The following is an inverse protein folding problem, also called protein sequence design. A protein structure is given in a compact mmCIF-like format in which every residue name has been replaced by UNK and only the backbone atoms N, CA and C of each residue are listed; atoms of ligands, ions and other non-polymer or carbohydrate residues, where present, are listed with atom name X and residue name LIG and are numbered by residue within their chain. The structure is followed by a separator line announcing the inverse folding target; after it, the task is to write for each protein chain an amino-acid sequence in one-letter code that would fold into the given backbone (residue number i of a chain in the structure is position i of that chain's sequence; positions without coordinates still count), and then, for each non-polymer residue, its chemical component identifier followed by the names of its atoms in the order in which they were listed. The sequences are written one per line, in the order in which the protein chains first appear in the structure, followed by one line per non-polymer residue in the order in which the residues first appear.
data_IF_043539726478
#
_entry.id   IF_043539726478
#
_cell.length_a   1.000
_cell.length_b   1.000
_cell.length_c   1.000
_cell.angle_alpha   90.00
_cell.angle_beta   90.00
_cell.angle_gamma   90.00
#
_symmetry.space_group_name_H-M   'P 1'
#
loop_
_entity.id
_entity.type
_entity.pdbx_description
1 polymer ?
#
# COMPACT_ATOMS: atom_id res chain seq x y z
N UNK A 1 -27.72 -7.92 -8.48
CA UNK A 1 -28.91 -7.84 -8.03
C UNK A 1 -29.81 -6.70 -8.58
N UNK A 2 -30.99 -6.38 -9.35
CA UNK A 2 -31.35 -5.11 -9.65
C UNK A 2 -32.43 -4.93 -8.89
N UNK A 3 -33.48 -4.19 -9.33
CA UNK A 3 -34.37 -3.59 -8.95
C UNK A 3 -35.97 -4.41 -8.61
N UNK A 4 -36.00 -5.04 -9.89
CA UNK A 4 -37.03 -6.10 -9.76
C UNK A 4 -36.52 -7.60 -8.45
N UNK A 5 -34.97 -8.01 -8.25
CA UNK A 5 -35.07 -8.84 -7.64
C UNK A 5 -35.25 -8.69 -6.13
N UNK A 6 -34.88 -6.93 -5.84
CA UNK A 6 -35.25 -6.14 -4.54
C UNK A 6 -36.80 -6.21 -4.20
N UNK A 7 -37.30 -6.45 -5.13
CA UNK A 7 -38.57 -6.33 -5.25
C UNK A 7 -39.88 -7.64 -5.04
N UNK A 8 -38.85 -8.58 -5.39
CA UNK A 8 -39.50 -9.73 -5.11
C UNK A 8 -38.88 -10.28 -4.07
N UNK A 9 -37.97 -9.90 -3.32
CA UNK A 9 -37.46 -10.21 -2.25
C UNK A 9 -38.64 -9.13 -0.88
N UNK A 10 -38.86 -8.20 -0.78
CA UNK A 10 -39.72 -7.33 -0.31
C UNK A 10 -41.21 -8.11 -0.08
N UNK A 11 -41.66 -8.89 -1.15
CA UNK A 11 -42.36 -9.51 -1.09
C UNK A 11 -42.58 -11.26 -0.59
N UNK A 12 -41.54 -11.89 0.04
CA UNK A 12 -41.38 -13.37 0.18
C UNK A 12 -41.15 -13.21 1.83
N UNK A 13 -40.56 -11.51 2.28
CA UNK A 13 -40.03 -11.49 3.73
C UNK A 13 -41.24 -10.90 4.61
N UNK A 14 -42.23 -11.66 5.17
CA UNK A 14 -43.05 -11.87 5.93
C UNK A 14 -42.20 -11.53 7.87
N UNK A 15 -42.19 -10.79 8.21
CA UNK A 15 -42.43 -10.47 9.57
C UNK A 15 -41.20 -10.35 9.93
N UNK A 16 -39.69 -10.59 9.73
CA UNK A 16 -38.36 -10.43 9.86
C UNK A 16 -37.65 -9.20 9.65
N UNK A 17 -36.94 -8.89 10.49
CA UNK A 17 -35.78 -7.84 9.87
C UNK A 17 -36.12 -6.31 9.49
N UNK A 18 -36.12 -4.90 10.09
CA UNK A 18 -35.94 -4.05 9.12
C UNK A 18 -34.85 -3.28 8.86
N UNK A 19 -33.56 -4.89 8.73
CA UNK A 19 -32.18 -4.23 8.34
C UNK A 19 -31.98 -5.19 7.28
N UNK A 20 -31.50 -4.59 6.06
CA UNK A 20 -30.63 -5.50 4.88
C UNK A 20 -29.10 -5.15 4.86
N UNK A 21 -28.61 -6.15 5.16
CA UNK A 21 -26.99 -6.70 5.42
C UNK A 21 -26.40 -6.99 3.58
N UNK A 22 -25.63 -5.57 3.18
CA UNK A 22 -25.30 -5.75 1.91
C UNK A 22 -23.70 -6.33 1.85
N UNK A 23 -23.07 -7.22 1.45
CA UNK A 23 -21.60 -7.25 1.17
C UNK A 23 -21.09 -7.35 -0.07
N UNK A 24 -19.97 -6.56 -0.52
CA UNK A 24 -19.48 -6.34 -1.37
C UNK A 24 -18.42 -6.94 -1.33
N UNK A 25 -18.16 -8.18 -2.32
CA UNK A 25 -16.77 -8.59 -2.64
C UNK A 25 -16.38 -8.85 -4.10
N UNK A 26 -14.86 -8.99 -4.50
CA UNK A 26 -14.50 -9.13 -5.80
C UNK A 26 -15.31 -10.62 -6.30
N UNK A 27 -15.22 -10.52 -7.46
CA UNK A 27 -15.95 -11.41 -8.16
C UNK A 27 -14.70 -12.61 -8.49
N UNK A 28 -13.91 -12.09 -8.36
CA UNK A 28 -12.19 -12.62 -8.91
C UNK A 28 -11.00 -11.97 -8.30
N UNK A 29 -9.99 -12.78 -7.66
CA UNK A 29 -8.77 -12.27 -7.02
C UNK A 29 -8.24 -10.75 -8.20
N UNK A 30 -8.32 -10.80 -9.62
CA UNK A 30 -7.64 -10.38 -10.67
C UNK A 30 -8.57 -9.96 -11.97
N UNK A 31 -8.96 -9.10 -11.04
CA UNK A 31 -10.40 -7.98 -12.40
C UNK A 31 -8.95 -6.95 -13.10
N UNK A 32 -9.13 -7.33 -14.27
CA UNK A 32 -8.23 -5.94 -15.02
C UNK A 32 -9.26 -4.86 -15.25
N UNK A 33 -8.95 -3.23 -14.69
CA UNK A 33 -9.03 -2.25 -14.41
C UNK A 33 -9.34 -1.59 -16.05
N UNK A 34 -10.58 -1.54 -16.39
CA UNK A 34 -10.92 -0.91 -17.56
C UNK A 34 -11.14 0.28 -18.19
N UNK A 35 -10.64 1.20 -18.90
CA UNK A 35 -11.20 2.77 -18.96
C UNK A 35 -10.92 2.59 -20.66
N UNK A 36 -11.44 3.92 -21.00
CA UNK A 36 -11.30 4.73 -22.53
C UNK A 36 -10.84 6.00 -22.33
N UNK A 37 -9.78 6.36 -23.43
CA UNK A 37 -9.50 7.64 -23.86
C UNK A 37 -9.93 8.82 -23.88
N UNK A 38 -9.88 9.82 -23.62
CA UNK A 38 -10.98 11.22 -23.58
C UNK A 38 -11.53 11.37 -24.98
N UNK A 39 -10.92 11.13 -26.26
CA UNK A 39 -11.74 10.88 -27.19
C UNK A 39 -12.45 10.11 -27.47
N UNK A 40 -12.42 8.88 -26.84
CA UNK A 40 -13.12 7.64 -27.06
C UNK A 40 -12.66 6.90 -28.07
N UNK A 41 -12.00 6.94 -28.85
CA UNK A 41 -11.37 6.39 -29.77
C UNK A 41 -10.73 4.74 -29.25
N UNK A 42 -10.28 4.72 -28.25
CA UNK A 42 -9.42 3.46 -27.36
C UNK A 42 -9.90 3.51 -26.37
N UNK A 43 -10.34 1.60 -25.98
CA UNK A 43 -10.28 1.17 -24.80
C UNK A 43 -9.50 0.41 -24.64
N UNK A 44 -8.77 0.63 -22.79
CA UNK A 44 -7.23 0.21 -22.38
C UNK A 44 -8.09 -1.25 -21.26
N UNK A 45 -7.24 -2.17 -21.44
CA UNK A 45 -7.18 -2.69 -20.12
C UNK A 45 -6.38 -3.42 -19.55
N UNK A 46 -5.99 -3.31 -18.19
CA UNK A 46 -4.63 -3.18 -17.30
C UNK A 46 -4.83 -4.54 -16.31
N UNK A 47 -3.95 -4.99 -16.72
CA UNK A 47 -3.76 -5.79 -15.24
C UNK A 47 -2.30 -6.14 -15.05
N UNK A 48 -1.86 -6.86 -13.87
CA UNK A 48 -0.71 -6.74 -13.28
C UNK A 48 -0.22 -7.73 -12.48
N UNK A 49 1.22 -8.10 -12.26
CA UNK A 49 2.19 -9.23 -11.88
C UNK A 49 2.90 -8.98 -10.60
N UNK A 50 2.78 -8.74 -9.10
CA UNK A 50 1.84 -9.49 -8.57
C UNK A 50 0.88 -8.92 -8.16
N UNK A 51 -0.18 -9.41 -8.21
CA UNK A 51 -1.86 -8.89 -7.50
C UNK A 51 -1.62 -7.65 -7.07
N UNK A 52 -1.29 -8.22 -5.02
CA UNK A 52 -0.53 -6.84 -4.72
C UNK A 52 0.78 -6.54 -4.66
N UNK A 53 0.95 -4.94 -5.54
CA UNK A 53 1.91 -4.11 -5.76
C UNK A 53 2.08 -3.74 -4.26
N UNK A 54 3.84 -3.78 -4.56
CA UNK A 54 4.50 -3.53 -2.96
C UNK A 54 5.58 -2.76 -3.32
N UNK A 55 6.00 -1.69 -2.39
CA UNK A 55 7.01 -0.59 -2.06
C UNK A 55 8.38 -1.46 -2.07
N UNK A 56 9.13 -0.99 -3.16
CA UNK A 56 10.54 -1.76 -2.77
C UNK A 56 10.34 -3.01 -3.66
N UNK A 57 9.47 -3.35 -4.82
CA UNK A 57 9.17 -4.57 -5.24
C UNK A 57 9.36 -4.13 -6.92
N UNK A 58 9.26 -5.28 -7.94
CA UNK A 58 9.16 -5.04 -9.24
C UNK A 58 7.70 -5.51 -9.60
N UNK A 59 7.06 -4.60 -10.19
CA UNK A 59 5.44 -5.23 -10.53
C UNK A 59 5.60 -5.23 -12.37
N UNK A 60 5.20 -6.08 -12.82
CA UNK A 60 4.79 -6.07 -14.37
C UNK A 60 3.55 -5.66 -14.86
N UNK A 61 2.98 -4.40 -15.38
CA UNK A 61 1.73 -4.32 -16.13
C UNK A 61 1.53 -4.63 -17.42
N UNK A 62 0.31 -5.24 -17.19
CA UNK A 62 0.55 -6.26 -18.81
C UNK A 62 -1.09 -5.20 -18.52
N UNK A 63 -1.28 -4.54 -20.68
CA UNK A 63 -1.69 -3.78 -21.38
C UNK A 63 -2.42 -4.70 -22.75
N UNK A 64 -3.55 -4.08 -22.82
CA UNK A 64 -4.35 -4.25 -24.36
C UNK A 64 -5.06 -3.40 -24.21
N UNK A 65 -4.51 -2.43 -25.81
CA UNK A 65 -5.28 -1.49 -25.97
C UNK A 65 -6.27 -2.34 -27.20
N UNK A 66 -7.75 -1.55 -27.25
CA UNK A 66 -8.57 -2.07 -28.50
C UNK A 66 -9.16 -0.89 -29.08
N UNK A 67 -9.77 -0.84 -30.23
CA UNK A 67 -10.45 0.27 -30.99
C UNK A 67 -11.83 0.14 -29.94
N UNK A 68 -12.28 1.35 -29.67
CA UNK A 68 -13.49 1.49 -28.80
C UNK A 68 -14.76 1.28 -30.33
N UNK A 69 -14.67 1.40 -31.12
CA UNK A 69 -15.62 0.76 -32.26
C UNK A 69 -16.08 -0.16 -32.63
N UNK A 70 -14.79 -1.21 -32.51
CA UNK A 70 -14.91 -2.45 -32.90
C UNK A 70 -14.96 -3.77 -31.94
N UNK A 71 -15.86 -4.16 -31.55
CA UNK A 71 -15.91 -5.43 -30.64
C UNK A 71 -14.40 -5.81 -31.10
N UNK A 72 -14.00 -6.29 -29.85
CA UNK A 72 -12.91 -6.96 -29.40
C UNK A 72 -11.71 -6.69 -30.68
N UNK A 73 -11.22 -5.82 -30.85
CA UNK A 73 -10.09 -5.64 -31.97
C UNK A 73 -9.42 -5.38 -31.42
N UNK A 74 -8.18 -5.86 -31.16
CA UNK A 74 -6.89 -5.07 -30.82
C UNK A 74 -6.34 -4.06 -31.72
N UNK A 75 -5.52 -3.25 -31.36
CA UNK A 75 -4.86 -2.26 -32.24
C UNK A 75 -3.38 -2.24 -31.90
N UNK A 76 -2.59 -1.95 -32.54
CA UNK A 76 -1.39 -1.63 -31.89
C UNK A 76 -1.13 -0.12 -32.33
N UNK A 77 -0.96 0.73 -30.81
CA UNK A 77 -0.81 1.96 -31.23
C UNK A 77 0.48 2.26 -29.82
N UNK A 78 1.07 3.54 -30.73
CA UNK A 78 2.56 4.03 -29.50
C UNK A 78 1.82 4.61 -28.44
N UNK A 79 2.24 4.31 -27.20
CA UNK A 79 1.67 5.77 -26.07
C UNK A 79 2.82 6.16 -25.38
N UNK A 80 2.29 6.93 -24.98
CA UNK A 80 3.48 7.67 -23.55
C UNK A 80 3.09 7.23 -22.66
N UNK A 81 2.94 6.59 -21.26
CA UNK A 81 3.38 6.36 -19.98
C UNK A 81 4.11 7.25 -18.85
N UNK A 82 3.38 8.17 -18.29
CA UNK A 82 3.58 8.30 -17.28
C UNK A 82 3.16 7.93 -15.48
N UNK A 83 3.91 7.67 -14.53
CA UNK A 83 3.54 7.20 -13.14
C UNK A 83 3.82 8.42 -12.37
N UNK A 84 2.54 8.13 -11.60
CA UNK A 84 2.50 9.80 -10.41
C UNK A 84 2.06 9.23 -9.00
N UNK A 85 2.76 9.74 -8.27
CA UNK A 85 2.32 9.25 -6.65
C UNK A 85 2.38 10.79 -5.86
N UNK A 86 1.54 10.94 -5.34
CA UNK A 86 1.08 12.89 -4.83
C UNK A 86 1.27 13.49 -5.50
N UNK A 87 0.90 13.13 -6.91
CA UNK A 87 0.95 14.52 -7.94
C UNK A 87 2.60 14.59 -8.66
N UNK A 88 3.54 13.76 -7.94
CA UNK A 88 4.77 13.96 -8.24
C UNK A 88 4.99 12.99 -9.75
N UNK A 89 6.08 12.50 -10.60
CA UNK A 89 5.96 12.29 -11.43
C UNK A 89 7.42 11.05 -10.90
N UNK A 90 6.94 9.63 -11.13
CA UNK A 90 7.86 8.88 -10.48
C UNK A 90 8.54 7.86 -10.79
N UNK A 91 8.14 7.97 -12.40
CA UNK A 91 8.46 6.99 -14.01
C UNK A 91 7.98 7.43 -14.99
N UNK A 92 8.27 7.35 -15.95
CA UNK A 92 7.78 7.63 -17.66
C UNK A 92 8.65 6.28 -18.30
N UNK A 93 7.77 5.90 -19.35
CA UNK A 93 8.05 5.28 -20.23
C UNK A 93 7.17 5.71 -21.79
N UNK A 94 7.72 5.08 -22.98
CA UNK A 94 7.00 4.74 -24.09
C UNK A 94 6.87 3.25 -24.80
N UNK A 95 5.95 3.07 -25.25
CA UNK A 95 6.14 1.54 -26.09
C UNK A 95 5.07 1.73 -27.25
N UNK A 96 4.86 0.64 -27.62
CA UNK A 96 3.69 0.41 -28.58
C UNK A 96 3.19 -0.75 -28.23
N UNK A 97 1.87 -0.45 -28.27
CA UNK A 97 0.88 -1.62 -28.22
C UNK A 97 0.92 -3.01 -29.29
N UNK A 98 0.83 -4.12 -29.16
CA UNK A 98 0.66 -5.62 -29.66
C UNK A 98 -0.62 -5.63 -30.23
N UNK A 99 -0.84 -5.72 -31.54
CA UNK A 99 -1.89 -6.11 -31.73
C UNK A 99 -1.93 -7.08 -32.49
N UNK A 100 -2.99 -7.86 -32.70
CA UNK A 100 -3.35 -8.93 -33.37
C UNK A 100 -2.11 -9.35 -34.51
N UNK A 101 -1.46 -10.48 -34.44
CA UNK A 101 -0.27 -10.85 -35.21
C UNK A 101 -1.20 -12.18 -36.12
N UNK A 102 -0.73 -12.32 -37.42
CA UNK A 102 -1.38 -13.41 -38.55
C UNK A 102 0.00 -13.98 -38.77
N UNK A 103 0.03 -14.76 -38.26
CA UNK A 103 1.56 -16.29 -38.55
C UNK A 103 0.65 -17.11 -39.57
N UNK A 104 1.57 -17.11 -40.91
CA UNK A 104 0.89 -17.99 -41.91
C UNK A 104 2.12 -19.25 -41.59
N UNK A 105 2.18 -20.52 -41.32
CA UNK A 105 2.46 -21.40 -41.17
C UNK A 105 2.81 -22.31 -42.69
N UNK A 106 3.75 -23.26 -42.67
CA UNK A 106 4.30 -23.91 -43.59
C UNK A 106 2.99 -24.48 -44.09
N UNK A 107 2.02 -25.13 -43.85
CA UNK A 107 0.95 -25.66 -44.23
C UNK A 107 0.30 -24.76 -45.07
N UNK A 108 0.56 -23.73 -45.21
CA UNK A 108 -0.44 -22.77 -45.82
C UNK A 108 -2.05 -21.99 -44.23
N UNK A 109 -1.66 -22.91 -43.32
CA UNK A 109 -2.59 -22.70 -42.60
C UNK A 109 -2.33 -20.92 -41.60
N UNK A 110 -3.34 -20.20 -41.16
CA UNK A 110 -2.86 -18.70 -40.88
C UNK A 110 -3.44 -19.07 -38.72
N UNK A 111 -2.50 -18.89 -38.22
CA UNK A 111 -2.62 -18.67 -36.65
C UNK A 111 -2.48 -17.17 -36.36
N UNK A 112 -3.90 -16.83 -35.95
CA UNK A 112 -3.83 -15.73 -34.79
C UNK A 112 -3.26 -15.85 -33.69
N UNK A 113 -2.33 -14.90 -33.27
CA UNK A 113 -1.73 -14.78 -31.81
C UNK A 113 -1.77 -13.00 -31.43
N UNK A 114 -2.35 -12.85 -30.30
CA UNK A 114 -2.69 -11.92 -29.22
C UNK A 114 -1.37 -11.80 -28.50
N UNK A 115 -0.57 -10.92 -28.71
CA UNK A 115 0.46 -10.30 -27.64
C UNK A 115 -0.07 -9.37 -26.64
N UNK A 116 0.22 -9.69 -25.34
CA UNK A 116 -0.07 -8.73 -24.09
C UNK A 116 0.70 -8.08 -24.38
N UNK A 117 0.96 -6.85 -24.17
CA UNK A 117 2.11 -5.84 -23.73
C UNK A 117 2.55 -5.67 -22.29
N UNK A 118 3.51 -5.02 -22.29
CA UNK A 118 4.10 -5.34 -20.91
C UNK A 118 5.32 -4.39 -20.75
N UNK A 119 5.00 -3.79 -19.32
CA UNK A 119 6.18 -2.97 -18.71
C UNK A 119 6.21 -3.26 -17.54
N UNK A 120 7.58 -2.97 -17.38
CA UNK A 120 8.16 -3.71 -16.08
C UNK A 120 8.43 -1.93 -15.44
N UNK A 121 7.61 -1.99 -14.13
CA UNK A 121 7.78 -0.62 -13.21
C UNK A 121 8.62 -1.34 -11.94
N UNK A 122 9.77 -0.65 -11.40
CA UNK A 122 10.42 -0.93 -9.92
C UNK A 122 9.90 -0.16 -9.36
N UNK A 123 8.90 -0.11 -8.38
CA UNK A 123 8.36 0.66 -7.34
C UNK A 123 9.28 0.82 -6.18
N UNK A 124 9.32 2.08 -6.02
CA UNK A 124 10.57 2.71 -4.95
C UNK A 124 9.87 2.43 -3.35
N UNK A 125 10.91 2.72 -2.91
CA UNK A 125 10.93 1.82 -1.31
C UNK A 125 9.89 2.89 -0.96
N UNK A 126 9.90 4.25 -0.53
CA UNK A 126 8.84 5.32 0.08
C UNK A 126 7.55 5.59 -0.77
N UNK A 127 7.38 4.54 -1.54
CA UNK A 127 6.02 4.67 -2.54
C UNK A 127 4.98 3.85 -1.71
N UNK A 128 4.36 4.61 -1.31
CA UNK A 128 2.58 3.69 -0.68
C UNK A 128 1.65 4.44 -0.99
N UNK A 129 0.61 3.52 -0.89
CA UNK A 129 -1.30 4.47 -1.13
C UNK A 129 -0.99 4.45 -2.79
N UNK A 130 -2.51 5.32 -2.96
CA UNK A 130 -2.67 5.57 -4.85
C UNK A 130 -1.38 5.93 -5.71
N UNK A 131 -1.21 5.07 -6.75
CA UNK A 131 -0.46 5.83 -7.67
C UNK A 131 -1.42 5.47 -8.72
N UNK A 132 -1.12 6.67 -10.01
CA UNK A 132 -1.57 6.67 -11.12
C UNK A 132 -0.91 6.59 -12.11
N UNK A 133 -0.96 5.80 -12.97
CA UNK A 133 -0.82 5.50 -14.49
C UNK A 133 -1.62 6.66 -15.53
N UNK A 134 -1.05 7.45 -15.97
CA UNK A 134 -1.40 8.21 -16.95
C UNK A 134 -0.60 7.71 -18.46
N UNK A 135 -2.05 7.49 -19.28
CA UNK A 135 -1.35 6.77 -20.27
C UNK A 135 -1.75 8.44 -21.75
N UNK A 136 -0.56 8.62 -22.18
CA UNK A 136 -0.89 9.74 -23.38
C UNK A 136 -0.19 9.72 -24.79
N UNK A 137 -0.93 10.61 -25.08
CA UNK A 137 -0.80 10.41 -26.73
C UNK A 137 -0.37 9.36 -27.52
N UNK A 138 -2.03 8.30 -27.39
CA UNK A 138 -1.86 7.60 -28.17
C UNK A 138 -2.32 7.35 -29.62
N UNK A 139 -1.33 6.99 -30.27
CA UNK A 139 -1.62 7.08 -31.71
C UNK A 139 -1.15 8.70 -32.44
N UNK A 140 -0.33 9.41 -31.59
CA UNK A 140 0.28 10.29 -31.50
C UNK A 140 -1.17 11.52 -31.24
N UNK A 141 -2.08 11.45 -30.94
CA UNK A 141 -3.41 11.97 -30.41
C UNK A 141 -3.06 12.76 -29.10
N UNK A 142 -2.80 14.22 -28.68
CA UNK A 142 -3.20 14.73 -27.52
C UNK A 142 -4.29 14.88 -26.90
N UNK A 143 -5.19 14.36 -27.40
CA UNK A 143 -6.43 14.09 -27.03
C UNK A 143 -7.10 12.31 -26.61
N UNK A 144 -6.03 11.61 -26.83
CA UNK A 144 -6.73 10.65 -26.57
C UNK A 144 -5.42 9.72 -25.75
N UNK A 145 -6.08 10.76 -23.77
CA UNK A 145 -5.54 9.86 -22.72
C UNK A 145 -6.22 9.24 -22.14
N UNK A 146 -5.75 8.44 -20.87
CA UNK A 146 -6.18 7.28 -20.30
C UNK A 146 -5.74 7.45 -18.74
N UNK A 147 -6.41 7.23 -18.28
CA UNK A 147 -5.85 7.21 -16.37
C UNK A 147 -6.12 5.83 -15.67
N UNK A 148 -5.36 5.35 -15.20
CA UNK A 148 -5.76 4.14 -14.49
C UNK A 148 -5.31 4.41 -12.84
N UNK A 149 -5.90 3.75 -11.42
CA UNK A 149 -5.43 4.29 -10.45
C UNK A 149 -5.06 3.14 -9.82
N UNK A 150 -4.02 2.35 -9.53
CA UNK A 150 -3.81 1.18 -8.08
C UNK A 150 -3.13 1.23 -7.31
N UNK A 151 -3.06 0.52 -6.17
CA UNK A 151 -2.99 0.44 -4.73
C UNK A 151 -1.59 -0.22 -4.53
N UNK A 152 -0.45 0.81 -4.17
CA UNK A 152 0.94 0.29 -3.86
C UNK A 152 0.76 -0.05 -2.41
N UNK A 153 0.78 -1.55 -1.85
CA UNK A 153 1.14 -1.52 -0.43
C UNK A 153 2.17 -1.27 0.17
N UNK A 154 2.78 -1.39 0.99
CA UNK A 154 3.60 -0.85 1.84
C UNK A 154 4.17 -2.20 2.07
N UNK A 155 5.16 -2.72 1.77
CA UNK A 155 6.01 -3.46 1.93
C UNK A 155 6.88 -3.39 3.70
N UNK A 156 6.75 -3.78 4.35
CA UNK A 156 7.56 -4.17 5.70
C UNK A 156 8.83 -3.94 5.27
N UNK A 157 9.29 -3.31 4.54
CA UNK A 157 10.79 -3.48 5.07
C UNK A 157 11.17 -2.93 6.15
N UNK A 158 12.65 -3.36 6.24
CA UNK A 158 12.64 -3.36 7.85
C UNK A 158 13.13 -1.53 8.14
N UNK A 159 12.73 -1.08 7.29
CA UNK A 159 12.62 0.04 7.25
C UNK A 159 11.25 0.93 7.46
N UNK A 160 11.36 0.75 8.91
CA UNK A 160 11.06 1.89 10.16
C UNK A 160 11.10 3.17 9.79
N UNK A 161 10.65 3.45 8.21
CA UNK A 161 10.03 5.14 8.07
C UNK A 161 9.27 5.56 8.82
N UNK A 162 9.27 6.33 10.00
CA UNK A 162 8.24 7.25 10.64
C UNK A 162 7.27 8.37 10.14
N UNK A 163 6.18 8.77 9.88
CA UNK A 163 5.94 9.98 9.26
C UNK A 163 6.31 11.01 9.78
N UNK A 164 6.44 11.80 8.93
CA UNK A 164 7.67 13.36 9.26
C UNK A 164 6.92 14.18 10.02
N UNK A 165 5.82 14.40 10.27
CA UNK A 165 4.88 14.66 11.13
C UNK A 165 4.72 14.39 12.31
N UNK A 166 5.49 13.39 13.20
CA UNK A 166 5.54 12.87 14.40
C UNK A 166 6.79 13.83 14.75
N UNK A 167 7.78 14.27 14.26
CA UNK A 167 9.39 14.74 14.87
C UNK A 167 8.48 16.01 15.49
N UNK A 168 7.68 16.95 14.59
CA UNK A 168 7.06 17.77 15.43
C UNK A 168 6.98 17.40 17.30
N UNK A 169 5.91 16.61 17.43
CA UNK A 169 5.68 15.92 18.50
C UNK A 169 6.93 15.50 19.34
N UNK A 170 7.72 14.86 18.75
CA UNK A 170 8.73 14.83 19.29
C UNK A 170 9.79 16.02 19.82
N UNK A 171 9.70 16.32 19.10
CA UNK A 171 10.44 17.82 19.29
C UNK A 171 10.13 18.45 20.81
N UNK A 172 8.61 18.53 20.74
CA UNK A 172 8.07 19.07 21.86
C UNK A 172 7.72 18.14 22.89
N UNK A 173 7.70 16.84 22.89
CA UNK A 173 7.82 16.19 24.19
C UNK A 173 9.40 16.06 24.98
N UNK A 174 10.75 16.40 23.59
CA UNK A 174 11.77 16.66 24.10
C UNK A 174 12.19 17.95 24.97
N UNK A 175 11.15 18.53 24.75
CA UNK A 175 11.33 19.76 25.16
C UNK A 175 10.52 20.19 26.67
N UNK A 176 9.71 19.25 27.01
CA UNK A 176 8.59 19.43 28.11
C UNK A 176 7.84 19.99 27.68
N UNK A 177 7.05 20.16 26.80
CA UNK A 177 5.54 20.73 25.98
C UNK A 177 4.89 20.18 25.94
N UNK A 178 4.82 18.77 25.45
CA UNK A 178 4.16 17.95 25.68
C UNK A 178 4.75 16.59 27.20
N UNK A 179 3.35 16.04 27.54
CA UNK A 179 3.89 15.10 29.28
C UNK A 179 4.32 13.60 28.42
N UNK A 180 4.49 13.05 28.73
CA UNK A 180 5.28 11.40 28.86
C UNK A 180 3.75 10.51 28.20
N UNK A 181 2.76 10.93 29.40
CA UNK A 181 2.09 10.15 28.74
C UNK A 181 1.08 10.38 27.57
N UNK A 182 0.96 11.83 27.28
CA UNK A 182 0.38 12.50 25.92
C UNK A 182 1.25 11.85 25.00
N UNK A 183 2.32 11.96 24.72
CA UNK A 183 3.86 11.32 23.46
C UNK A 183 3.51 10.03 23.37
N UNK A 184 3.10 8.98 24.54
CA UNK A 184 2.90 7.54 24.28
C UNK A 184 1.99 7.05 23.69
N UNK A 185 0.97 8.00 24.45
CA UNK A 185 -0.15 7.71 23.99
C UNK A 185 -0.71 7.60 22.45
N UNK A 186 0.00 8.68 22.34
CA UNK A 186 -0.21 8.96 20.42
C UNK A 186 0.64 7.72 19.56
N UNK A 187 2.16 7.36 20.73
CA UNK A 187 2.62 6.44 19.97
C UNK A 187 2.03 4.96 19.80
N UNK A 188 1.11 4.48 21.02
CA UNK A 188 0.51 3.83 21.32
C UNK A 188 -0.76 3.22 19.79
N UNK A 189 -1.58 4.66 19.85
CA UNK A 189 -2.25 4.85 18.55
C UNK A 189 -1.87 4.45 17.32
N UNK A 190 -0.66 5.00 16.64
CA UNK A 190 0.16 5.13 15.99
C UNK A 190 0.61 3.45 15.13
N UNK A 191 0.94 2.91 16.52
CA UNK A 191 1.36 1.30 16.27
C UNK A 191 0.02 0.86 16.01
N UNK A 192 -1.10 0.82 16.41
CA UNK A 192 -2.15 0.02 16.59
C UNK A 192 -2.96 0.78 15.37
N UNK A 193 -2.85 1.61 14.63
CA UNK A 193 -3.32 1.84 13.47
C UNK A 193 -2.42 1.62 12.06
N UNK A 194 -1.20 1.06 12.73
CA UNK A 194 0.13 0.70 11.35
C UNK A 194 0.31 1.46 10.63
N UNK A 195 0.33 2.77 11.15
CA UNK A 195 1.15 4.39 10.69
C UNK A 195 2.56 3.89 11.19
N UNK A 196 2.69 3.53 12.51
CA UNK A 196 4.37 3.09 13.19
C UNK A 196 4.25 1.96 12.99
N UNK A 197 5.52 1.44 12.30
CA UNK A 197 5.98 -0.35 12.71
C UNK A 197 7.24 -0.15 13.30
N UNK A 198 6.73 -1.29 14.67
CA UNK A 198 7.91 -1.31 15.55
C UNK A 198 8.71 -2.35 14.97
N UNK A 199 10.12 -2.25 14.53
CA UNK A 199 10.79 -3.42 14.11
C UNK A 199 11.09 -4.88 15.26
N UNK A 200 10.16 -5.81 14.95
CA UNK A 200 10.44 -6.67 16.20
C UNK A 200 11.60 -7.65 15.68
N UNK A 201 12.38 -7.29 17.22
CA UNK A 201 13.60 -8.10 17.92
C UNK A 201 13.11 -9.28 18.46
N UNK A 202 13.37 -10.47 17.90
CA UNK A 202 13.21 -11.96 18.44
C UNK A 202 13.38 -11.81 19.72
N UNK A 203 11.63 -12.05 20.49
CA UNK A 203 12.09 -11.76 22.08
C UNK A 203 12.93 -13.14 22.06
N UNK A 204 14.05 -12.64 23.28
CA UNK A 204 14.82 -13.83 23.74
C UNK A 204 13.79 -13.89 25.07
N UNK A 205 13.27 -14.73 25.06
CA UNK A 205 12.65 -15.21 26.38
C UNK A 205 13.37 -14.55 27.71
N UNK A 206 12.26 -14.16 28.14
CA UNK A 206 13.53 -13.93 29.75
C UNK A 206 13.86 -14.78 29.71
N UNK A 207 15.09 -15.67 30.21
CA UNK A 207 15.00 -16.54 30.92
C UNK A 207 14.40 -16.62 32.50
N UNK A 208 13.71 -17.43 32.60
CA UNK A 208 12.92 -17.81 33.82
C UNK A 208 13.92 -18.55 34.52
N UNK A 209 15.04 -18.18 35.03
CA UNK A 209 16.12 -18.91 36.10
C UNK A 209 15.19 -19.00 37.20
N UNK A 210 14.63 -20.65 37.07
CA UNK A 210 13.21 -21.22 38.15
C UNK A 210 13.99 -21.51 39.25
N UNK A 211 15.08 -21.44 39.83
CA UNK A 211 15.45 -21.76 41.03
C UNK A 211 16.44 -20.79 41.93
N UNK A 212 16.19 -20.01 42.02
CA UNK A 212 16.65 -19.01 43.45
C UNK A 212 15.51 -18.86 44.12
N UNK A 213 15.64 -19.74 45.32
CA UNK A 213 14.56 -19.83 46.33
C UNK A 213 14.05 -18.17 46.37
N UNK A 214 13.08 -18.34 47.50
CA UNK A 214 12.30 -16.84 47.84
C UNK A 214 12.71 -16.31 48.96
N UNK A 215 13.33 -15.80 49.45
CA UNK A 215 13.42 -15.08 50.56
C UNK A 215 12.59 -14.19 50.84
N UNK A 216 11.97 -14.87 51.97
CA UNK A 216 10.56 -13.87 52.06
C UNK A 216 10.61 -12.74 53.57
N UNK A 217 11.05 -11.46 52.49
CA UNK A 217 11.52 -10.02 53.44
C UNK A 217 11.90 -9.02 52.08
N UNK A 218 11.75 -8.96 51.01
CA UNK A 218 12.05 -7.67 50.53
C UNK A 218 11.68 -7.79 48.58
N UNK A 219 10.47 -7.63 48.49
CA UNK A 219 10.02 -6.77 47.01
C UNK A 219 8.64 -6.16 47.16
N UNK A 220 9.01 -5.04 47.62
CA UNK A 220 7.99 -3.96 47.29
C UNK A 220 9.08 -3.13 46.48
N UNK A 221 9.42 -3.77 45.35
CA UNK A 221 9.86 -2.98 44.19
C UNK A 221 8.49 -2.41 43.19
N UNK A 222 8.56 -1.28 43.95
CA UNK A 222 7.97 0.01 42.70
C UNK A 222 8.47 -0.63 41.52
N UNK A 223 7.72 -0.89 40.83
CA UNK A 223 8.17 -1.18 39.28
C UNK A 223 7.87 0.90 38.67
N UNK A 224 8.63 1.58 38.77
CA UNK A 224 9.11 2.66 38.20
C UNK A 224 8.47 3.07 36.68
N UNK A 225 7.68 3.15 36.34
CA UNK A 225 7.31 3.12 34.89
C UNK A 225 7.34 4.25 34.17
N UNK A 226 8.61 5.03 35.13
CA UNK A 226 9.26 6.50 34.31
C UNK A 226 9.69 5.64 33.13
N UNK A 227 9.65 6.94 31.88
CA UNK A 227 10.34 6.80 30.88
C UNK A 227 11.77 7.50 30.55
N UNK A 228 12.63 6.69 30.59
CA UNK A 228 14.46 6.89 30.81
C UNK A 228 14.64 8.00 29.85
N UNK A 229 15.45 9.06 30.96
CA UNK A 229 15.48 10.15 29.98
C UNK A 229 16.47 10.30 28.43
N UNK A 230 16.81 9.17 27.95
CA UNK A 230 17.92 8.85 26.91
C UNK A 230 16.85 8.52 25.94
N UNK A 231 15.34 8.43 26.25
CA UNK A 231 14.74 8.17 25.09
C UNK A 231 13.95 9.33 24.80
N UNK A 232 14.15 9.98 25.72
CA UNK A 232 13.22 11.60 25.12
C UNK A 232 14.50 12.37 24.85
N UNK A 233 15.63 12.46 25.31
CA UNK A 233 16.85 12.91 24.38
C UNK A 233 17.14 12.58 23.31
N UNK A 234 16.87 11.39 22.93
CA UNK A 234 16.67 10.57 21.56
C UNK A 234 15.71 11.00 20.25
N UNK A 235 14.39 11.37 20.86
CA UNK A 235 13.49 12.33 20.57
C UNK A 235 13.47 13.49 20.28
N UNK A 236 14.49 14.24 20.83
CA UNK A 236 15.01 15.43 20.67
C UNK A 236 16.04 15.66 19.29
N UNK A 237 17.10 14.42 19.64
CA UNK A 237 17.63 14.66 18.25
C UNK A 237 17.45 14.01 16.94
N UNK A 238 15.99 13.34 17.02
CA UNK A 238 15.54 12.64 15.63
C UNK A 238 14.74 13.94 15.29
N UNK A 239 13.86 14.41 16.21
CA UNK A 239 13.13 15.91 15.81
C UNK A 239 14.34 16.86 15.00
N UNK A 240 15.32 16.85 15.73
CA UNK A 240 16.90 18.07 14.56
C UNK A 240 17.43 17.03 13.76
N UNK A 241 16.74 16.41 13.12
CA UNK A 241 17.25 15.45 12.05
C UNK A 241 18.89 15.18 12.55
N UNK A 242 19.32 14.62 13.77
CA UNK A 242 20.67 14.56 14.22
C UNK A 242 20.33 13.00 14.38
N UNK A 243 19.48 12.36 14.03
CA UNK A 243 19.57 10.83 14.39
C UNK A 243 18.41 10.36 13.38
N UNK A 244 18.52 9.29 12.99
CA UNK A 244 17.45 8.78 11.67
C UNK A 244 16.32 8.09 12.85
N UNK A 245 15.37 7.21 11.58
CA UNK A 245 14.00 7.14 12.59
C UNK A 245 14.36 5.38 13.00
N UNK A 246 15.60 4.83 12.62
CA UNK A 246 16.00 3.41 13.11
C UNK A 246 16.22 3.43 14.35
N UNK A 247 17.47 4.40 14.44
CA UNK A 247 17.66 5.05 16.21
C UNK A 247 16.66 5.60 16.91
N UNK A 248 15.39 6.44 16.32
CA UNK A 248 14.40 6.38 16.94
C UNK A 248 13.70 5.14 17.27
N UNK A 249 13.38 4.85 16.27
CA UNK A 249 12.43 3.49 16.84
C UNK A 249 12.90 2.28 17.57
N UNK A 250 14.53 2.22 17.62
CA UNK A 250 14.97 1.60 19.09
C UNK A 250 14.24 1.99 20.50
N UNK A 251 14.10 3.40 20.55
CA UNK A 251 13.97 3.86 21.75
C UNK A 251 12.43 3.08 21.89
N UNK A 252 11.53 3.44 21.19
CA UNK A 252 10.16 3.05 20.82
C UNK A 252 10.29 1.80 21.21
N UNK A 253 11.03 0.53 20.68
CA UNK A 253 10.78 -0.98 20.67
C UNK A 253 11.58 -0.88 22.20
N UNK A 254 12.72 -0.06 22.84
CA UNK A 254 12.46 -0.43 24.28
C UNK A 254 11.68 -0.30 24.99
N UNK A 255 10.48 0.53 25.16
CA UNK A 255 9.56 0.98 25.24
C UNK A 255 8.50 -0.35 25.25
N UNK A 256 8.32 -0.27 24.60
CA UNK A 256 7.24 -1.73 24.13
C UNK A 256 7.73 -3.09 25.18
N UNK A 257 9.18 -3.27 24.86
CA UNK A 257 9.66 -4.64 25.08
C UNK A 257 10.04 -4.44 26.94
N UNK A 258 9.47 -2.34 27.71
CA UNK A 258 9.50 -2.68 28.75
C UNK A 258 8.27 -3.04 29.57
N UNK A 259 7.48 -3.13 28.52
CA UNK A 259 5.92 -2.80 29.13
C UNK A 259 5.35 -1.23 29.20
N UNK A 260 5.96 -0.55 29.02
CA UNK A 260 5.37 0.86 28.70
C UNK A 260 4.54 1.28 27.99
N UNK A 261 5.19 0.74 26.62
CA UNK A 261 4.39 1.15 25.69
C UNK A 261 3.41 -0.48 25.60
N UNK A 262 2.01 -0.51 25.44
CA UNK A 262 1.25 -1.87 25.37
C UNK A 262 0.68 -1.98 24.34
N UNK A 263 1.14 -2.51 23.21
CA UNK A 263 1.10 -2.54 21.63
C UNK A 263 -0.81 -3.80 21.53
#
# INVERSE_FOLDING_TARGET
MNQNDILELSKKIDGFSNKMDFSVMPSADNLPLTTMTENAQYKLNLSWEPQSIKSGSTTTFYIDILDAFYIDRQVSVGYDLSIFHDGEEIARTSGDSTGAQVTRNTDDSTQLSFLQSSIKFDVPDNVSGIITLQFENLNGSDLANAIFSVVVDRVNIDETSVPAWIKNNAGWWATDQIDDSSFLQGIQYLIQEGIMIIPTTETSESSDDSDAIPDAGQRAQEFDQHVPAWIKNNAGWWATDQIDDSAFLQGIQYLVQKGIIVV
#
